data_IF_655934503425
#
_entry.id   IF_655934503425
#
_cell.length_a   1.000
_cell.length_b   1.000
_cell.length_c   1.000
_cell.angle_alpha   90.00
_cell.angle_beta   90.00
_cell.angle_gamma   90.00
#
_symmetry.space_group_name_H-M   'P 1'
#
loop_
_entity.id
_entity.type
_entity.pdbx_description
1 polymer ?
#
# COMPACT_ATOMS: atom_id res chain seq x y z
N UNK A 1 -0.71 8.62 -1.81
CA UNK A 1 -1.77 7.55 -1.99
C UNK A 1 -2.89 8.22 -1.99
N UNK A 2 -4.30 7.19 -2.38
CA UNK A 2 -5.53 7.86 -2.29
C UNK A 2 -5.88 7.62 -0.83
N UNK A 3 -5.32 6.85 0.21
CA UNK A 3 -5.86 6.94 1.78
C UNK A 3 -5.36 8.63 2.26
N UNK A 4 -3.96 9.03 2.14
CA UNK A 4 -3.66 10.27 2.61
C UNK A 4 -4.77 11.33 2.08
N UNK A 5 -4.88 11.14 0.66
CA UNK A 5 -6.30 12.21 0.17
C UNK A 5 -7.26 12.18 0.76
N UNK A 6 -8.13 10.66 1.04
CA UNK A 6 -9.57 10.27 1.72
C UNK A 6 -9.02 10.65 3.08
N UNK A 7 -8.25 11.61 4.07
CA UNK A 7 -7.72 12.01 5.09
C UNK A 7 -7.47 10.53 6.40
N UNK A 8 -7.00 9.77 5.72
CA UNK A 8 -7.03 8.25 6.42
C UNK A 8 -5.30 8.75 7.42
N UNK A 9 -5.41 8.53 8.90
CA UNK A 9 -4.23 8.82 9.52
C UNK A 9 -3.53 8.11 8.99
N UNK A 10 -1.92 8.78 9.21
CA UNK A 10 -0.84 8.32 8.64
C UNK A 10 -0.14 7.58 9.14
N UNK A 11 -0.61 7.11 10.85
CA UNK A 11 -0.03 6.04 11.46
C UNK A 11 -0.78 4.54 11.19
N UNK A 12 -2.01 4.91 10.68
CA UNK A 12 -2.10 3.38 10.43
C UNK A 12 -2.46 3.21 8.82
N UNK A 13 -1.54 3.36 8.23
CA UNK A 13 -1.59 3.34 6.75
C UNK A 13 -0.02 2.75 6.59
N UNK A 14 -0.33 1.62 5.70
CA UNK A 14 1.41 1.00 4.96
C UNK A 14 1.26 0.84 4.01
N UNK A 15 2.04 1.58 3.09
CA UNK A 15 2.62 1.67 1.67
C UNK A 15 3.03 0.34 1.38
N UNK A 16 2.91 -0.79 1.47
CA UNK A 16 3.76 -1.95 0.95
C UNK A 16 4.64 -2.16 0.16
N UNK A 17 4.30 -1.62 -1.06
CA UNK A 17 5.17 -1.09 -2.28
C UNK A 17 5.96 0.24 -2.43
N UNK A 18 6.51 0.88 -1.04
CA UNK A 18 6.70 2.32 -0.87
C UNK A 18 5.45 3.07 -2.19
N UNK A 19 6.20 4.60 -2.10
CA UNK A 19 5.25 5.38 -2.89
C UNK A 19 6.00 6.58 -3.65
N UNK A 20 4.84 6.37 -4.46
CA UNK A 20 5.15 7.47 -5.53
C UNK A 20 5.24 9.01 -5.20
N UNK A 21 5.10 9.17 -3.60
CA UNK A 21 5.09 10.69 -3.24
C UNK A 21 5.97 11.11 -2.54
N UNK A 22 7.76 9.83 -2.62
CA UNK A 22 8.23 9.42 -1.80
C UNK A 22 9.22 9.81 -2.68
N UNK A 23 10.62 10.39 -2.56
CA UNK A 23 11.47 10.28 -3.28
C UNK A 23 12.96 9.67 -2.58
N UNK A 24 13.94 9.22 -3.08
CA UNK A 24 15.13 8.63 -3.00
C UNK A 24 16.04 9.29 -3.92
N UNK A 25 17.54 8.42 -3.65
CA UNK A 25 18.51 8.65 -4.53
C UNK A 25 18.07 7.38 -5.17
N UNK A 26 19.14 7.44 -6.66
CA UNK A 26 18.90 6.21 -7.87
C UNK A 26 19.61 5.55 -7.43
N UNK A 27 21.19 5.75 -7.06
CA UNK A 27 21.94 5.01 -5.97
C UNK A 27 22.47 5.53 -4.59
N UNK A 28 21.67 4.97 -3.72
CA UNK A 28 21.66 5.53 -2.28
C UNK A 28 23.19 6.28 -1.88
N UNK A 29 23.65 7.12 -1.84
CA UNK A 29 24.35 8.02 -1.37
C UNK A 29 23.95 8.08 0.24
N UNK A 30 22.87 7.95 1.11
CA UNK A 30 22.26 8.13 2.12
C UNK A 30 21.08 7.70 2.33
N UNK A 31 20.55 6.93 3.37
CA UNK A 31 19.44 6.45 3.68
C UNK A 31 18.15 7.20 3.32
N UNK A 32 18.54 8.30 2.88
CA UNK A 32 17.38 9.49 2.79
C UNK A 32 15.81 9.17 2.40
N UNK A 33 14.81 9.69 2.66
CA UNK A 33 13.86 9.45 1.70
C UNK A 33 13.16 11.16 2.07
N UNK A 34 12.34 11.97 0.82
CA UNK A 34 12.31 13.00 1.24
C UNK A 34 10.81 12.92 0.21
N UNK A 35 10.11 14.20 0.78
CA UNK A 35 8.66 14.25 -0.22
C UNK A 35 8.85 14.94 -1.62
N UNK A 36 7.94 14.49 -2.19
CA UNK A 36 8.09 15.27 -3.77
C UNK A 36 7.29 16.13 -4.04
N UNK A 37 7.40 17.08 -3.04
CA UNK A 37 6.83 18.83 -2.42
C UNK A 37 7.93 19.57 -3.60
N UNK A 38 6.81 20.21 -3.98
CA UNK A 38 7.64 20.90 -5.02
C UNK A 38 8.34 20.66 -6.54
N UNK A 39 8.39 19.15 -6.76
CA UNK A 39 8.84 18.25 -7.67
C UNK A 39 7.49 18.89 -9.11
N UNK A 40 8.58 19.20 -10.33
CA UNK A 40 7.83 19.72 -11.48
C UNK A 40 8.75 18.85 -12.44
N UNK A 41 7.75 17.78 -13.38
CA UNK A 41 8.76 16.67 -14.53
C UNK A 41 7.94 17.24 -15.68
N UNK A 42 8.89 18.44 -16.71
CA UNK A 42 8.32 18.11 -17.57
C UNK A 42 8.26 17.20 -18.61
N UNK A 43 6.96 16.90 -19.30
CA UNK A 43 7.41 15.78 -20.50
C UNK A 43 6.64 16.16 -21.63
N UNK A 44 7.71 15.61 -22.59
CA UNK A 44 7.00 15.77 -24.42
C UNK A 44 6.26 14.57 -24.52
N UNK A 45 4.98 15.13 -24.61
CA UNK A 45 3.98 14.22 -24.71
C UNK A 45 4.35 13.46 -26.13
N UNK A 46 4.94 13.61 -27.01
CA UNK A 46 5.12 13.26 -28.61
C UNK A 46 6.28 12.20 -28.35
N UNK A 47 7.02 12.50 -27.94
CA UNK A 47 8.29 11.85 -27.79
C UNK A 47 8.50 10.95 -26.65
N UNK A 48 7.25 10.72 -25.73
CA UNK A 48 7.28 10.16 -24.50
C UNK A 48 8.50 10.30 -23.62
N UNK A 49 9.28 11.49 -23.28
CA UNK A 49 10.27 11.79 -22.89
C UNK A 49 10.41 12.71 -21.66
N UNK A 50 11.20 12.76 -20.69
CA UNK A 50 11.30 13.54 -19.66
C UNK A 50 12.08 14.68 -20.10
N UNK A 51 12.12 15.96 -19.87
CA UNK A 51 12.61 16.84 -20.22
C UNK A 51 13.91 17.49 -19.31
N UNK A 52 14.61 17.74 -19.68
CA UNK A 52 15.67 18.41 -18.31
C UNK A 52 15.26 19.37 -18.09
N UNK A 53 15.77 19.86 -16.52
CA UNK A 53 16.41 19.10 -15.69
C UNK A 53 15.43 17.71 -15.25
N UNK A 54 16.05 16.66 -15.36
CA UNK A 54 15.41 15.36 -14.52
C UNK A 54 15.76 15.77 -13.20
N UNK A 55 14.98 15.07 -12.17
CA UNK A 55 15.00 15.29 -10.86
C UNK A 55 16.53 14.88 -10.27
N UNK A 56 17.45 15.53 -9.02
CA UNK A 56 18.28 15.03 -8.20
C UNK A 56 18.68 15.04 -7.42
N UNK A 57 19.39 14.58 -6.83
CA UNK A 57 19.44 13.90 -5.39
C UNK A 57 19.90 15.30 -4.43
N UNK A 58 18.75 15.28 -3.51
CA UNK A 58 19.75 16.64 -2.64
C UNK A 58 20.95 16.52 -2.03
N UNK A 59 22.02 15.31 -2.15
CA UNK A 59 22.65 15.51 -1.32
C UNK A 59 23.85 15.29 -2.18
N UNK A 60 23.61 14.32 -3.34
CA UNK A 60 24.90 13.98 -4.45
C UNK A 60 24.49 14.20 -5.78
N UNK A 61 23.74 15.31 -6.03
CA UNK A 61 23.22 15.85 -7.41
C UNK A 61 23.33 14.48 -8.53
N UNK A 62 23.36 13.03 -8.44
CA UNK A 62 22.76 11.86 -9.23
C UNK A 62 21.18 12.22 -8.95
N UNK A 63 20.54 11.50 -10.04
CA UNK A 63 19.66 11.13 -10.25
C UNK A 63 18.38 10.86 -8.92
N UNK A 64 17.70 11.47 -8.80
CA UNK A 64 16.68 10.66 -7.64
C UNK A 64 15.29 10.25 -8.55
N UNK A 65 14.72 9.42 -7.81
CA UNK A 65 13.59 8.52 -8.36
C UNK A 65 12.84 8.16 -6.91
N UNK A 66 11.34 7.78 -7.81
CA UNK A 66 10.28 7.85 -6.78
C UNK A 66 10.65 6.40 -5.81
N UNK A 67 10.16 6.17 -4.48
CA UNK A 67 10.78 5.72 -3.07
C UNK A 67 9.61 4.34 -3.36
N UNK A 68 9.86 3.41 -4.58
CA UNK A 68 8.71 2.54 -5.10
C UNK A 68 9.60 1.20 -5.22
N UNK A 69 9.04 0.18 -4.45
CA UNK A 69 9.90 -1.18 -4.64
C UNK A 69 9.75 -1.97 -5.56
N UNK A 70 10.53 -1.72 -6.48
CA UNK A 70 10.70 -2.84 -8.09
C UNK A 70 11.06 -4.09 -8.25
N UNK A 71 10.67 -4.97 -8.43
CA UNK A 71 11.50 -6.36 -8.28
C UNK A 71 13.07 -6.22 -8.54
N UNK A 72 13.84 -7.32 -7.94
CA UNK A 72 14.96 -7.30 -7.44
C UNK A 72 16.02 -5.79 -7.21
N UNK A 73 15.15 -4.91 -7.00
CA UNK A 73 15.85 -3.38 -6.35
C UNK A 73 16.39 -3.54 -5.23
N UNK A 74 17.71 -4.05 -5.54
CA UNK A 74 18.61 -3.62 -4.03
C UNK A 74 18.93 -2.19 -2.83
N UNK A 75 18.63 -1.52 -4.58
CA UNK A 75 18.84 0.08 -4.37
C UNK A 75 17.49 0.71 -3.25
N UNK A 76 16.40 -0.10 -3.11
CA UNK A 76 15.24 0.40 -2.62
C UNK A 76 15.80 0.59 -0.89
N UNK A 77 15.33 1.99 -0.65
CA UNK A 77 15.36 2.42 0.56
C UNK A 77 13.84 2.16 1.78
N UNK A 78 13.76 1.13 2.53
CA UNK A 78 13.08 0.45 3.25
C UNK A 78 12.43 1.22 3.75
N UNK A 79 13.43 1.50 5.10
CA UNK A 79 13.05 2.74 6.20
C UNK A 79 11.57 2.88 6.52
N UNK A 80 10.87 3.88 5.48
CA UNK A 80 9.57 4.25 5.90
C UNK A 80 8.36 3.02 5.42
N UNK A 81 8.35 2.53 5.18
CA UNK A 81 7.89 1.32 5.31
C UNK A 81 8.26 0.18 5.64
N UNK A 82 9.29 -0.16 6.61
CA UNK A 82 9.67 -0.58 7.79
C UNK A 82 8.78 0.04 8.84
N UNK A 83 8.55 1.26 9.30
CA UNK A 83 7.97 2.04 9.84
C UNK A 83 7.02 1.62 10.31
N UNK A 84 6.54 1.91 9.32
CA UNK A 84 4.75 1.84 8.79
C UNK A 84 3.91 0.25 8.80
N UNK A 85 5.19 -0.44 9.03
CA UNK A 85 5.09 -2.08 8.95
C UNK A 85 4.92 -2.36 10.51
N UNK A 86 6.09 -1.97 11.17
CA UNK A 86 5.64 -1.94 12.68
C UNK A 86 4.69 -1.23 13.17
N UNK A 87 4.15 -0.46 12.77
CA UNK A 87 2.66 0.05 13.50
C UNK A 87 2.01 -0.79 13.16
N UNK A 88 1.51 -1.07 11.61
CA UNK A 88 0.40 -2.52 11.66
C UNK A 88 0.73 -3.42 12.82
N UNK A 89 2.13 -4.06 12.65
CA UNK A 89 2.25 -5.46 13.50
C UNK A 89 1.92 -5.31 15.57
N UNK A 90 2.51 -3.85 15.56
CA UNK A 90 1.89 -3.19 17.20
C UNK A 90 0.58 -3.64 17.23
N UNK A 91 -0.12 -2.70 16.18
CA UNK A 91 -1.53 -2.82 16.37
C UNK A 91 -2.27 -4.49 16.29
N UNK A 92 -1.95 -5.39 15.47
CA UNK A 92 -2.11 -6.70 15.13
C UNK A 92 -2.03 -7.47 16.77
N UNK A 93 -0.56 -7.38 17.17
CA UNK A 93 -0.04 -7.66 18.30
C UNK A 93 -1.21 -7.48 19.56
N UNK A 94 -1.74 -5.99 19.48
CA UNK A 94 -2.86 -5.70 20.42
C UNK A 94 -3.96 -6.49 20.46
N UNK A 95 -4.30 -6.51 19.46
CA UNK A 95 -5.51 -6.91 19.40
C UNK A 95 -5.59 -8.59 19.18
N UNK A 96 -3.96 -9.21 19.04
CA UNK A 96 -3.92 -10.90 19.67
C UNK A 96 -4.08 -11.08 20.98
N UNK A 97 -3.49 -10.25 21.50
CA UNK A 97 -3.41 -10.03 22.83
C UNK A 97 -4.69 -9.55 23.73
N UNK A 98 -5.50 -9.12 23.56
CA UNK A 98 -6.80 -8.96 23.78
C UNK A 98 -8.03 -9.74 23.39
N UNK A 99 -7.76 -10.46 22.68
CA UNK A 99 -8.73 -11.45 21.92
C UNK A 99 -9.80 -10.93 21.53
N UNK A 100 -9.38 -10.01 20.58
CA UNK A 100 -10.16 -8.82 19.89
C UNK A 100 -11.09 -9.40 18.62
N UNK A 101 -12.13 -9.14 18.18
CA UNK A 101 -12.60 -9.52 16.72
C UNK A 101 -11.81 -8.86 15.90
N UNK A 102 -11.61 -9.79 15.12
CA UNK A 102 -10.88 -8.96 13.79
C UNK A 102 -11.69 -9.28 12.30
N UNK A 103 -11.80 -8.40 11.44
CA UNK A 103 -12.28 -8.17 10.13
C UNK A 103 -11.02 -7.76 9.51
N UNK A 104 -11.06 -8.27 8.24
CA UNK A 104 -10.12 -8.05 7.40
C UNK A 104 -10.82 -7.70 5.68
N UNK A 105 -10.60 -6.80 5.28
CA UNK A 105 -11.22 -6.13 4.14
C UNK A 105 -10.98 -5.91 3.01
N UNK A 106 -10.28 -6.75 2.16
CA UNK A 106 -9.74 -7.24 1.29
C UNK A 106 -10.00 -6.29 -0.27
N UNK A 107 -9.76 -5.02 -1.07
CA UNK A 107 -10.59 -4.60 -2.19
C UNK A 107 -9.27 -4.76 -3.09
N UNK A 108 -9.75 -5.44 -4.27
CA UNK A 108 -9.31 -5.16 -5.78
C UNK A 108 -8.05 -6.36 -5.61
N UNK A 109 -7.14 -6.77 -4.63
CA UNK A 109 -5.87 -7.38 -4.55
C UNK A 109 -5.74 -8.71 -5.60
N UNK A 110 -5.28 -8.96 -6.73
CA UNK A 110 -5.29 -9.88 -7.50
C UNK A 110 -4.38 -10.63 -7.42
N UNK A 111 -3.87 -11.36 -8.56
CA UNK A 111 -3.15 -12.54 -8.33
C UNK A 111 -1.63 -12.26 -8.51
N UNK A 112 -1.36 -11.29 -9.14
CA UNK A 112 0.19 -11.16 -9.89
C UNK A 112 1.46 -10.87 -9.55
N UNK A 113 0.58 -9.78 -7.99
CA UNK A 113 1.18 -9.10 -7.34
C UNK A 113 0.73 -9.31 -5.72
N UNK A 114 0.61 -10.87 -5.30
CA UNK A 114 -0.55 -10.95 -4.21
C UNK A 114 -0.05 -11.05 -3.12
N UNK A 115 1.39 -9.67 -2.65
CA UNK A 115 1.16 -9.16 -1.12
C UNK A 115 0.20 -8.98 -0.29
N UNK A 116 -0.63 -8.15 -0.82
CA UNK A 116 -2.19 -7.93 -0.23
C UNK A 116 -2.53 -9.02 0.18
N UNK A 117 -2.70 -10.27 -0.26
CA UNK A 117 -3.82 -11.29 0.07
C UNK A 117 -2.88 -12.03 0.99
N UNK A 118 -1.49 -12.24 0.34
CA UNK A 118 -0.72 -13.38 1.68
C UNK A 118 -0.22 -12.26 3.16
N UNK A 119 -0.70 -11.18 3.06
CA UNK A 119 -0.83 -10.58 4.06
C UNK A 119 -2.03 -10.91 5.11
N UNK A 120 -3.04 -10.75 4.32
CA UNK A 120 -4.31 -10.99 4.86
C UNK A 120 -4.55 -12.60 5.55
N UNK A 121 -4.01 -13.47 4.59
CA UNK A 121 -4.35 -15.06 4.81
C UNK A 121 -3.06 -15.09 5.70
N UNK A 122 -2.30 -14.56 6.26
CA UNK A 122 -1.04 -14.78 7.04
C UNK A 122 -1.62 -14.34 8.38
N UNK A 123 -2.03 -13.18 8.29
CA UNK A 123 -3.06 -12.65 9.78
C UNK A 123 -3.84 -13.31 10.65
N UNK A 124 -4.63 -14.18 9.07
CA UNK A 124 -5.60 -15.21 9.80
C UNK A 124 -5.24 -16.55 10.51
N UNK A 125 -3.88 -16.99 9.78
CA UNK A 125 -3.21 -17.76 10.48
C UNK A 125 -3.26 -18.09 12.19
N UNK A 126 -2.64 -16.35 12.66
CA UNK A 126 -2.27 -16.24 14.21
C UNK A 126 -3.46 -15.24 15.04
N UNK A 127 -4.40 -14.88 14.12
CA UNK A 127 -5.50 -13.83 14.79
C UNK A 127 -7.01 -14.53 14.16
N UNK A 128 -7.79 -15.07 15.16
CA UNK A 128 -8.69 -15.66 14.97
C UNK A 128 -9.76 -14.28 14.06
N UNK A 129 -9.87 -14.09 12.88
CA UNK A 129 -10.60 -13.57 12.19
C UNK A 129 -11.70 -13.92 10.77
N UNK A 130 -12.16 -13.07 10.31
CA UNK A 130 -12.53 -13.42 9.09
C UNK A 130 -12.62 -12.63 8.03
N UNK A 131 -12.01 -13.00 7.07
CA UNK A 131 -11.43 -12.21 5.65
C UNK A 131 -12.96 -12.13 4.79
N UNK A 132 -12.83 -10.45 4.65
CA UNK A 132 -13.97 -10.46 3.43
C UNK A 132 -13.20 -10.11 1.97
N UNK A 133 -13.44 -10.54 1.05
CA UNK A 133 -12.62 -10.57 -0.23
C UNK A 133 -13.65 -9.96 -1.55
N UNK A 134 -13.19 -8.55 -1.56
CA UNK A 134 -14.21 -7.53 -2.44
C UNK A 134 -13.16 -8.12 -3.76
N UNK A 135 -13.35 -8.39 -4.94
CA UNK A 135 -12.65 -8.31 -6.09
C UNK A 135 -13.69 -8.61 -7.44
N UNK A 136 -13.46 -8.41 -8.71
CA UNK A 136 -14.74 -8.34 -9.75
C UNK A 136 -14.63 -9.87 -10.41
N UNK A 137 -13.20 -10.33 -10.19
CA UNK A 137 -12.36 -11.70 -10.93
C UNK A 137 -11.77 -12.53 -9.87
N UNK A 138 -10.93 -11.93 -9.06
CA UNK A 138 -9.87 -12.80 -8.27
C UNK A 138 -10.87 -12.99 -6.92
N UNK A 139 -12.18 -13.36 -6.59
CA UNK A 139 -12.76 -12.96 -5.32
C UNK A 139 -12.47 -14.23 -4.80
N UNK A 140 -11.88 -15.48 -4.71
CA UNK A 140 -12.31 -16.75 -4.45
C UNK A 140 -11.05 -16.15 -3.03
N UNK A 141 -11.68 -17.12 -1.37
CA UNK A 141 -11.43 -16.78 -0.65
C UNK A 141 -11.40 -18.79 -0.05
N UNK A 142 -10.10 -18.37 1.15
CA UNK A 142 -10.28 -19.62 2.07
C UNK A 142 -11.85 -20.09 2.61
N UNK A 143 -11.59 -21.64 3.10
CA UNK A 143 -13.09 -22.00 3.68
C UNK A 143 -13.15 -21.01 4.89
N UNK A 144 -14.56 -20.66 5.53
CA UNK A 144 -14.84 -19.82 6.53
C UNK A 144 -15.12 -18.54 6.32
N UNK A 145 -14.32 -18.04 4.87
CA UNK A 145 -13.93 -16.37 4.36
C UNK A 145 -15.49 -16.07 3.80
N UNK A 146 -15.31 -14.53 3.46
CA UNK A 146 -16.59 -14.31 2.70
C UNK A 146 -15.97 -13.38 1.25
N UNK A 147 -16.57 -13.94 0.34
CA UNK A 147 -16.25 -13.76 -1.05
C UNK A 147 -17.39 -12.75 -1.82
N UNK A 148 -16.84 -11.60 -2.10
CA UNK A 148 -18.23 -10.60 -2.84
C UNK A 148 -17.52 -10.36 -4.17
N UNK A 149 -18.17 -10.40 -5.53
CA UNK A 149 -17.83 -10.78 -6.24
C UNK A 149 -17.98 -9.71 -7.42
N UNK A 150 -17.74 -7.97 -6.74
CA UNK A 150 -17.86 -6.85 -7.03
C UNK A 150 -16.86 -6.28 -7.40
N UNK A 151 -17.03 -5.05 -7.78
CA UNK A 151 -15.33 -3.55 -7.74
C UNK A 151 -15.81 -2.85 -6.54
N UNK A 152 -14.52 -2.70 -5.89
CA UNK A 152 -14.57 -2.46 -4.61
C UNK A 152 -15.63 -0.92 -3.75
N UNK A 153 -15.90 -0.71 -4.93
CA UNK A 153 -16.71 0.84 -4.50
C UNK A 153 -18.12 -0.03 -4.77
N UNK A 154 -18.58 -0.90 -5.07
CA UNK A 154 -20.09 -1.71 -5.70
C UNK A 154 -20.06 -2.68 -4.12
N UNK A 155 -18.93 -3.38 -3.90
CA UNK A 155 -18.99 -4.15 -2.57
C UNK A 155 -19.03 -3.50 -1.39
N UNK A 156 -18.86 -2.38 -1.21
CA UNK A 156 -18.22 -1.41 -0.15
C UNK A 156 -19.58 -0.98 0.19
N UNK A 157 -20.31 -0.21 -0.83
CA UNK A 157 -21.67 0.02 -0.69
C UNK A 157 -22.91 -0.92 -0.61
N UNK A 158 -22.45 -2.27 -0.86
CA UNK A 158 -23.35 -3.46 -0.44
C UNK A 158 -23.71 -3.54 1.45
N UNK A 159 -21.85 -3.65 1.45
CA UNK A 159 -21.89 -4.08 2.96
C UNK A 159 -22.79 -2.37 4.14
N UNK A 160 -22.57 -1.31 3.54
CA UNK A 160 -22.64 -0.44 4.01
C UNK A 160 -24.67 -0.40 4.09
N UNK A 161 -25.18 -0.87 3.06
CA UNK A 161 -26.58 -0.63 2.55
C UNK A 161 -27.03 -1.35 4.04
N UNK A 162 -26.73 -2.36 4.02
CA UNK A 162 -26.57 -3.79 4.97
C UNK A 162 -26.67 -3.10 6.84
N UNK A 163 -25.47 -2.23 7.01
CA UNK A 163 -25.33 -2.17 7.76
C UNK A 163 -25.98 -0.66 7.89
N UNK A 164 -26.60 -0.02 7.39
CA UNK A 164 -27.48 1.47 7.97
C UNK A 164 -28.67 1.27 7.40
N UNK A 165 -29.51 0.35 6.68
CA UNK A 165 -30.80 -0.24 6.57
C UNK A 165 -31.19 -0.31 7.74
N UNK A 166 -32.18 1.12 8.43
CA UNK A 166 -33.16 0.63 9.31
C UNK A 166 -34.30 0.52 8.56
#
# INVERSE_FOLDING_TARGET
GQFHKAGFDAERIEECHGSIHHLQCIQPCTDQIWTEEGLIVNVDEIKFEAENPLPGCKNCCNLSRPNVLMFGDSNWISQRTDEQSLNLQKWLQKIKTEKGNLVIIELGAGLSVPTVRRTSESILKSIKGILIRINPIDYKVPSGNISIPFGALEGIKKILNKLYDF
#
